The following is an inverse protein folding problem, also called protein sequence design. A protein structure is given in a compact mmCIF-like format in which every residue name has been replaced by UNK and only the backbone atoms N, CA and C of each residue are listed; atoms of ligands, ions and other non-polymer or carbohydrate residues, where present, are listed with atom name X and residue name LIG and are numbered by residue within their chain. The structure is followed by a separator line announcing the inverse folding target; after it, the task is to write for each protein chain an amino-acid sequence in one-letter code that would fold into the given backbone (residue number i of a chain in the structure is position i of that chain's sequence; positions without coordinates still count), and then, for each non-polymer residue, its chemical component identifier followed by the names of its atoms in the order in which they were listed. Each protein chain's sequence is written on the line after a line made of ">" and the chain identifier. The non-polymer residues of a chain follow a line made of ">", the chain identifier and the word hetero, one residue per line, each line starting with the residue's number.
data_IF_401249490380
#
_entry.id   IF_401249490380
#
_cell.length_a   1.000
_cell.length_b   1.000
_cell.length_c   1.000
_cell.angle_alpha   90.00
_cell.angle_beta   90.00
_cell.angle_gamma   90.00
#
_symmetry.space_group_name_H-M   'P 1'
#
loop_
_entity.id
_entity.type
_entity.pdbx_description
1 polymer ?
#
# COMPACT_ATOMS: atom_id res chain seq x y z
N UNK A 1 9.89 3.23 4.45
CA UNK A 1 9.68 4.98 4.48
C UNK A 1 9.66 5.52 5.94
N UNK A 2 10.51 6.75 6.09
CA UNK A 2 10.00 7.01 7.31
C UNK A 2 8.71 8.29 6.99
N UNK A 3 7.78 8.22 8.01
CA UNK A 3 6.39 9.00 7.87
C UNK A 3 6.28 9.88 8.99
N UNK A 4 6.53 10.97 8.88
CA UNK A 4 6.71 12.05 9.73
C UNK A 4 4.94 12.39 10.49
N UNK A 5 4.52 12.29 9.86
CA UNK A 5 2.80 12.55 10.57
C UNK A 5 2.45 11.32 11.93
N UNK A 6 2.92 10.15 11.32
CA UNK A 6 2.92 8.88 12.52
C UNK A 6 4.25 9.01 13.09
N UNK A 7 5.23 9.63 12.79
CA UNK A 7 6.53 9.50 13.68
C UNK A 7 7.29 8.04 13.85
N UNK A 8 6.83 7.23 12.22
CA UNK A 8 7.17 5.91 12.40
C UNK A 8 7.49 5.48 11.19
N UNK A 9 8.38 4.90 11.24
CA UNK A 9 8.62 3.83 9.95
C UNK A 9 7.61 2.99 9.59
N UNK A 10 7.27 3.14 7.95
CA UNK A 10 6.15 2.18 7.08
C UNK A 10 6.83 1.57 6.30
N UNK A 11 6.50 0.36 6.36
CA UNK A 11 5.75 -0.48 4.96
C UNK A 11 4.83 -0.92 4.37
N UNK A 12 4.54 -0.44 2.84
CA UNK A 12 3.54 -0.62 2.11
C UNK A 12 3.84 -1.68 1.18
N UNK A 13 3.30 -3.09 1.53
CA UNK A 13 3.03 -4.19 0.80
C UNK A 13 2.22 -5.13 0.01
N UNK A 14 2.42 -6.03 -0.68
CA UNK A 14 1.05 -6.52 -0.65
C UNK A 14 0.92 -7.67 -0.34
N UNK A 15 -0.44 -8.35 0.37
CA UNK A 15 -0.73 -9.44 1.03
C UNK A 15 -0.26 -10.51 -0.22
N UNK A 16 0.17 -11.29 0.83
CA UNK A 16 0.40 -12.97 0.57
C UNK A 16 -0.37 -13.52 -0.38
N UNK A 17 0.20 -13.75 -1.85
CA UNK A 17 -1.31 -14.50 -2.72
C UNK A 17 -2.25 -13.85 -2.66
N UNK A 18 -2.33 -12.43 -1.87
CA UNK A 18 -4.10 -11.54 -2.12
C UNK A 18 -4.12 -10.04 -2.91
N UNK A 19 -4.96 -9.84 -3.13
CA UNK A 19 -5.41 -8.14 -3.65
C UNK A 19 -5.23 -7.18 -2.81
N UNK A 20 -4.33 -7.27 -1.71
CA UNK A 20 -5.15 -6.32 -0.12
C UNK A 20 -3.30 -5.11 -0.20
N UNK A 21 -3.77 -4.02 -0.03
CA UNK A 21 -2.52 -3.24 0.39
C UNK A 21 -2.22 -3.40 1.86
N UNK A 22 -1.19 -3.82 2.39
CA UNK A 22 -1.34 -3.76 3.60
C UNK A 22 -0.37 -3.02 4.20
N UNK A 23 -0.03 -2.04 5.48
CA UNK A 23 0.50 -1.26 6.28
C UNK A 23 1.81 -2.46 7.50
N UNK A 24 2.94 -2.00 7.74
CA UNK A 24 3.15 -2.01 9.01
C UNK A 24 4.17 -1.02 9.44
N UNK A 25 3.93 -0.80 10.78
CA UNK A 25 4.78 0.23 11.19
C UNK A 25 5.85 0.41 12.10
N UNK A 26 7.13 0.79 12.49
CA UNK A 26 7.72 0.39 13.58
C UNK A 26 9.31 1.60 13.93
N UNK A 27 9.22 1.99 15.25
CA UNK A 27 10.29 3.20 15.74
C UNK A 27 11.32 3.18 14.88
N UNK A 28 11.62 1.92 14.79
CA UNK A 28 13.58 1.99 13.53
C UNK A 28 13.02 1.15 12.33
N UNK A 29 13.79 1.31 11.07
CA UNK A 29 13.71 0.56 9.99
C UNK A 29 13.91 -0.84 10.27
N UNK A 30 14.80 -1.59 11.14
CA UNK A 30 15.04 -3.17 11.33
C UNK A 30 13.56 -3.42 12.17
N UNK A 31 12.96 -2.80 13.06
CA UNK A 31 11.42 -3.30 13.61
C UNK A 31 11.37 -2.82 15.26
N UNK A 32 10.88 -3.20 15.90
CA UNK A 32 10.22 -3.98 15.89
C UNK A 32 8.82 -3.57 15.09
N UNK A 33 8.39 -4.63 13.85
CA UNK A 33 7.61 -3.97 12.97
C UNK A 33 6.08 -4.48 13.38
N UNK A 34 5.09 -3.59 13.35
CA UNK A 34 3.69 -3.80 13.87
C UNK A 34 3.45 -4.93 13.45
N UNK A 35 1.72 -5.52 13.88
CA UNK A 35 1.05 -6.58 13.16
C UNK A 35 0.61 -6.07 11.97
N UNK A 36 0.01 -6.70 11.01
CA UNK A 36 -0.40 -5.82 9.32
C UNK A 36 -1.53 -4.92 10.10
N UNK A 37 -2.06 -4.02 9.17
CA UNK A 37 -3.12 -3.48 9.20
C UNK A 37 -3.69 -3.58 7.36
N UNK A 38 -4.60 -3.86 7.55
CA UNK A 38 -5.51 -3.72 6.11
C UNK A 38 -5.79 -2.20 5.67
N UNK A 39 -4.96 -1.81 4.43
CA UNK A 39 -5.37 -0.78 3.99
C UNK A 39 -6.45 -0.27 3.09
N UNK A 40 -6.60 -1.08 1.89
CA UNK A 40 -7.55 -1.55 1.47
C UNK A 40 -7.33 -2.53 0.23
N UNK A 41 -8.50 -2.99 -0.02
CA UNK A 41 -8.38 -4.28 -1.81
C UNK A 41 -8.89 -3.90 -3.01
N UNK A 42 -8.77 -4.40 -3.90
CA UNK A 42 -8.93 -4.46 -5.06
C UNK A 42 -9.66 -5.67 -5.43
N UNK A 43 -10.93 -5.98 -6.25
CA UNK A 43 -11.69 -7.14 -6.85
C UNK A 43 -10.62 -7.46 -8.05
N UNK A 44 -9.92 -8.45 -8.05
CA UNK A 44 -9.47 -9.06 -8.95
C UNK A 44 -10.26 -9.30 -9.74
N UNK A 45 -9.80 -9.45 -11.29
CA UNK A 45 -10.77 -9.73 -12.68
C UNK A 45 -10.67 -11.10 -12.60
N UNK A 46 -12.32 -11.47 -12.48
CA UNK A 46 -12.91 -13.10 -12.22
C UNK A 46 -12.35 -13.70 -13.24
N UNK A 47 -10.93 -14.47 -13.76
CA UNK A 47 -10.88 -14.90 -14.62
C UNK A 47 -9.00 -15.29 -14.69
N UNK A 48 -8.64 -16.63 -14.92
CA UNK A 48 -7.30 -17.05 -14.47
C UNK A 48 -6.25 -16.32 -14.85
N UNK A 49 -6.31 -15.03 -15.32
CA UNK A 49 -5.17 -14.55 -16.07
C UNK A 49 -5.01 -13.18 -15.78
N UNK A 50 -5.94 -12.69 -14.32
CA UNK A 50 -6.60 -11.81 -14.15
C UNK A 50 -5.74 -11.54 -12.33
N UNK A 51 -5.15 -10.50 -12.29
CA UNK A 51 -4.24 -10.23 -10.88
C UNK A 51 -4.20 -8.97 -10.62
N UNK A 52 -4.13 -8.49 -9.18
CA UNK A 52 -3.92 -7.18 -8.30
C UNK A 52 -2.31 -7.55 -7.68
N UNK A 53 -1.43 -7.00 -7.97
CA UNK A 53 0.05 -6.69 -7.09
C UNK A 53 0.71 -5.75 -7.10
N UNK A 54 1.64 -5.80 -6.68
CA UNK A 54 2.75 -4.81 -6.44
C UNK A 54 2.58 -3.04 -5.59
N UNK A 55 1.77 -3.08 -5.22
CA UNK A 55 1.07 -2.10 -4.12
C UNK A 55 2.92 -1.42 -3.41
N UNK A 56 3.09 -0.73 -3.81
CA UNK A 56 4.21 0.57 -3.44
C UNK A 56 4.02 1.77 -3.17
N UNK A 57 4.43 2.22 -2.34
CA UNK A 57 4.26 4.28 -1.50
C UNK A 57 4.99 4.64 -2.10
N UNK A 58 4.70 5.83 -2.73
CA UNK A 58 5.37 6.69 -3.09
C UNK A 58 5.78 8.07 -2.07
N UNK A 59 6.36 8.12 -1.29
CA UNK A 59 6.88 8.74 -0.15
C UNK A 59 7.29 10.27 -0.66
N UNK A 60 7.49 10.60 -1.60
CA UNK A 60 8.10 11.57 -2.60
C UNK A 60 6.70 12.87 -2.90
N UNK A 61 5.85 11.84 -2.78
CA UNK A 61 4.47 12.82 -2.69
C UNK A 61 3.58 12.93 -1.97
N UNK A 62 3.58 12.54 -0.68
CA UNK A 62 3.03 12.77 0.33
C UNK A 62 2.79 14.20 1.20
N UNK A 63 1.90 14.27 1.11
CA UNK A 63 1.07 15.36 1.93
C UNK A 63 0.86 15.81 3.11
N UNK A 64 1.11 16.80 4.14
CA UNK A 64 0.58 16.90 5.51
C UNK A 64 1.51 16.33 5.89
N UNK A 65 3.26 16.02 6.01
CA UNK A 65 4.32 15.58 6.79
C UNK A 65 3.85 14.03 6.30
N UNK A 66 2.97 13.49 5.54
CA UNK A 66 2.72 12.39 5.19
C UNK A 66 1.27 11.60 5.46
N UNK A 67 0.76 12.67 6.58
CA UNK A 67 -0.92 12.47 6.62
C UNK A 67 -1.34 11.68 5.56
N UNK A 68 -1.28 12.35 4.33
CA UNK A 68 -1.78 11.44 2.99
C UNK A 68 -0.09 11.28 2.31
N UNK A 69 -0.54 9.64 2.17
CA UNK A 69 0.26 9.00 1.08
C UNK A 69 0.08 8.04 -0.42
N UNK A 70 0.50 8.31 -1.34
CA UNK A 70 0.31 7.81 -2.74
C UNK A 70 0.95 6.12 -2.94
N UNK A 71 -0.16 5.37 -3.34
CA UNK A 71 0.23 4.06 -3.60
C UNK A 71 -0.32 3.83 -5.03
N UNK A 72 0.38 3.37 -5.37
CA UNK A 72 0.55 2.88 -6.82
C UNK A 72 0.10 1.09 -6.80
N UNK A 73 -0.61 0.24 -7.79
CA UNK A 73 -0.93 -0.88 -7.99
C UNK A 73 -0.88 -1.41 -9.28
N UNK A 74 -0.38 -2.59 -9.46
CA UNK A 74 -0.82 -2.99 -11.01
C UNK A 74 -2.23 -3.55 -11.28
N UNK A 75 -2.79 -3.75 -11.65
CA UNK A 75 -3.74 -4.44 -12.39
C UNK A 75 -3.96 -4.92 -13.77
N UNK A 76 -4.07 -6.28 -13.90
CA UNK A 76 -4.13 -7.43 -14.77
C UNK A 76 -5.39 -7.62 -15.18
N UNK A 77 -5.87 -7.32 -16.74
CA UNK A 77 -7.45 -7.65 -16.71
C UNK A 77 -7.17 -9.27 -17.47
N UNK A 78 -6.04 -9.42 -18.86
CA UNK A 78 -5.86 -10.30 -19.31
C UNK A 78 -4.94 -10.11 -20.10
N UNK A 79 -4.23 -11.46 -20.79
CA UNK A 79 -3.17 -11.56 -21.02
C UNK A 79 -2.62 -10.33 -22.33
N UNK A 80 -2.75 -9.31 -22.95
CA UNK A 80 -2.53 -8.12 -23.62
C UNK A 80 -2.63 -6.41 -22.58
N UNK A 81 -4.05 -6.61 -21.54
CA UNK A 81 -3.97 -5.45 -20.56
C UNK A 81 -3.91 -5.73 -19.74
N UNK A 82 -2.95 -4.51 -18.90
CA UNK A 82 -2.80 -4.01 -17.43
C UNK A 82 -2.79 -3.17 -17.57
N UNK A 83 -3.26 -2.31 -16.19
CA UNK A 83 -2.92 -0.66 -15.78
C UNK A 83 -2.44 -0.73 -14.51
N UNK A 84 -1.83 0.62 -14.73
CA UNK A 84 -0.86 0.99 -13.00
C UNK A 84 -2.14 2.02 -12.73
N UNK A 85 -2.33 1.88 -11.22
CA UNK A 85 -3.45 2.92 -10.80
C UNK A 85 -2.67 3.23 -10.12
N UNK A 86 -2.68 4.58 -9.35
CA UNK A 86 -2.45 5.68 -8.27
C UNK A 86 -3.96 6.13 -7.43
N UNK A 87 -3.61 5.67 -6.08
CA UNK A 87 -4.18 5.88 -5.27
C UNK A 87 -4.30 6.93 -4.06
N UNK A 88 -4.64 7.82 -3.88
CA UNK A 88 -4.33 8.63 -2.43
C UNK A 88 -5.05 7.80 -0.97
N UNK A 89 -4.53 7.92 -0.22
CA UNK A 89 -5.28 7.09 1.21
C UNK A 89 -4.34 7.99 2.41
N UNK A 90 -5.49 8.69 2.49
CA UNK A 90 -5.34 9.55 4.76
C UNK A 90 -5.37 8.63 5.35
N UNK A 91 -4.18 8.45 6.40
CA UNK A 91 -3.78 8.23 7.79
C UNK A 91 -4.39 8.70 8.16
N UNK A 92 -5.20 8.08 9.79
CA UNK A 92 -6.14 8.18 10.69
C UNK A 92 -4.94 7.78 11.90
N UNK A 93 -4.79 8.65 12.65
CA UNK A 93 -4.33 8.13 14.53
C UNK A 93 -5.31 7.36 15.23
N UNK A 94 -4.56 6.27 15.68
CA UNK A 94 -6.46 6.07 16.46
C UNK A 94 -6.43 7.05 17.33
N UNK A 95 -7.95 6.48 17.64
CA UNK A 95 -8.42 8.05 19.29
C UNK A 95 -8.15 7.30 20.77
#
# INVERSE_FOLDING_TARGET
>A
FFNAYLNRFVAIYSENLGSTAMLRTAPHPEGPWSEPIEIFSIDAPHNLNGWVYDFLAHPEYSQDDGKVIYITYSIKFDEMYSELRLVAVELLLPQ
#
